data_IF_959035720414
#
_entry.id   IF_959035720414
#
_cell.length_a   1.000
_cell.length_b   1.000
_cell.length_c   1.000
_cell.angle_alpha   90.00
_cell.angle_beta   90.00
_cell.angle_gamma   90.00
#
_symmetry.space_group_name_H-M   'P 1'
#
loop_
_entity.id
_entity.type
_entity.pdbx_description
1 polymer ?
#
# COMPACT_ATOMS: atom_id res chain seq x y z
N UNK A 1 -52.46 5.64 -20.66
CA UNK A 1 -52.67 4.91 -19.51
C UNK A 1 -52.01 3.79 -19.57
N UNK A 2 -50.89 3.69 -18.82
CA UNK A 2 -49.40 4.51 -18.24
C UNK A 2 -48.56 4.70 -18.66
N UNK A 3 -48.47 6.12 -18.27
CA UNK A 3 -47.05 6.74 -17.86
C UNK A 3 -45.91 6.07 -16.74
N UNK A 4 -44.87 5.29 -17.11
CA UNK A 4 -43.40 4.60 -16.20
C UNK A 4 -42.89 5.52 -15.96
N UNK A 5 -42.97 6.55 -15.19
CA UNK A 5 -42.51 7.69 -14.63
C UNK A 5 -40.96 6.66 -14.28
N UNK A 6 -39.48 6.98 -14.83
CA UNK A 6 -38.13 6.98 -14.47
C UNK A 6 -37.75 8.08 -13.44
N UNK A 7 -38.58 7.95 -12.56
CA UNK A 7 -37.94 8.98 -11.25
C UNK A 7 -36.63 9.53 -11.96
N UNK A 8 -36.01 10.20 -11.56
CA UNK A 8 -34.69 11.03 -11.68
C UNK A 8 -34.62 11.05 -10.05
N UNK A 9 -33.15 10.24 -9.82
CA UNK A 9 -32.83 10.70 -8.38
C UNK A 9 -31.83 9.94 -8.56
N UNK A 10 -30.89 10.62 -9.02
CA UNK A 10 -28.96 10.01 -8.72
C UNK A 10 -28.23 11.12 -9.51
N UNK A 11 -28.95 12.33 -9.07
CA UNK A 11 -28.13 13.57 -9.14
C UNK A 11 -27.19 13.99 -8.06
N UNK A 12 -26.32 13.57 -7.53
CA UNK A 12 -25.36 14.26 -6.80
C UNK A 12 -24.10 13.81 -6.44
N UNK A 13 -23.53 11.94 -7.30
CA UNK A 13 -22.80 11.76 -7.04
C UNK A 13 -21.37 11.88 -8.11
N UNK A 14 -20.20 12.62 -7.03
CA UNK A 14 -19.42 13.53 -7.94
C UNK A 14 -18.92 12.25 -9.40
N UNK A 15 -18.75 12.74 -10.60
CA UNK A 15 -18.48 11.77 -11.79
C UNK A 15 -17.17 11.71 -11.85
N UNK A 16 -16.08 11.86 -10.95
CA UNK A 16 -15.20 10.99 -10.77
C UNK A 16 -15.06 9.94 -9.27
N UNK A 17 -15.47 9.92 -8.62
CA UNK A 17 -14.94 9.77 -7.15
C UNK A 17 -14.59 8.25 -7.26
N UNK A 18 -15.35 7.17 -7.36
CA UNK A 18 -15.50 5.99 -6.96
C UNK A 18 -14.92 4.89 -8.48
N UNK A 19 -15.24 5.53 -9.65
CA UNK A 19 -14.26 5.15 -10.60
C UNK A 19 -12.41 5.66 -10.82
N UNK A 20 -12.57 6.69 -10.61
CA UNK A 20 -10.95 7.12 -10.54
C UNK A 20 -10.31 6.59 -9.29
N UNK A 21 -10.68 6.31 -8.27
CA UNK A 21 -10.17 5.45 -7.13
C UNK A 21 -10.20 4.28 -7.95
N UNK A 22 -10.93 3.52 -8.27
CA UNK A 22 -10.80 2.22 -8.36
C UNK A 22 -9.56 1.86 -9.63
N UNK A 23 -9.63 3.23 -10.71
CA UNK A 23 -8.69 3.03 -11.81
C UNK A 23 -7.32 3.34 -11.18
N UNK A 24 -6.78 4.23 -10.06
CA UNK A 24 -6.16 4.68 -9.21
C UNK A 24 -5.53 3.28 -8.26
N UNK A 25 -6.42 2.59 -7.80
CA UNK A 25 -5.92 1.11 -7.38
C UNK A 25 -5.66 0.34 -8.27
N UNK A 26 -6.16 0.11 -9.53
CA UNK A 26 -5.80 -0.77 -10.42
C UNK A 26 -4.03 -0.22 -11.27
N UNK A 27 -3.81 0.94 -11.17
CA UNK A 27 -2.64 1.79 -11.63
C UNK A 27 -1.53 0.90 -10.67
N UNK A 28 -2.40 1.11 -9.53
CA UNK A 28 -1.00 1.12 -8.60
C UNK A 28 -0.61 -0.80 -8.01
N UNK A 29 -1.29 -1.53 -8.45
CA UNK A 29 -1.25 -2.74 -8.40
C UNK A 29 -0.61 -3.18 -9.79
N UNK A 30 -0.50 -2.38 -11.03
CA UNK A 30 0.74 -1.97 -11.99
C UNK A 30 1.58 -1.81 -11.41
N UNK A 31 1.99 -0.99 -10.93
CA UNK A 31 3.66 -0.59 -10.34
C UNK A 31 3.62 -1.86 -9.60
N UNK A 32 2.58 -2.23 -8.95
CA UNK A 32 3.49 -2.96 -7.86
C UNK A 32 3.96 -4.44 -8.35
N UNK A 33 3.19 -4.95 -9.90
CA UNK A 33 3.70 -5.96 -10.25
C UNK A 33 5.07 -5.32 -11.38
N UNK A 34 5.35 -4.10 -12.07
CA UNK A 34 6.18 -3.58 -12.36
C UNK A 34 7.49 -3.62 -11.06
N UNK A 35 7.46 -3.49 -9.98
CA UNK A 35 8.41 -3.39 -9.26
C UNK A 35 8.77 -5.27 -8.87
N UNK A 36 7.82 -6.05 -8.18
CA UNK A 36 8.35 -7.35 -8.21
C UNK A 36 9.06 -7.94 -9.78
N UNK A 37 8.85 -7.29 -10.80
CA UNK A 37 9.34 -7.86 -12.20
C UNK A 37 11.00 -7.35 -12.31
N UNK A 38 10.83 -5.76 -11.35
CA UNK A 38 12.43 -5.16 -11.49
C UNK A 38 13.19 -6.30 -10.50
N UNK A 39 12.57 -6.90 -9.31
CA UNK A 39 13.02 -7.78 -8.59
C UNK A 39 13.94 -9.17 -9.18
N UNK A 40 12.87 -9.79 -9.78
CA UNK A 40 12.58 -11.05 -10.20
C UNK A 40 14.29 -11.78 -10.14
N UNK A 41 15.22 -11.03 -10.34
CA UNK A 41 16.85 -11.39 -10.86
C UNK A 41 17.13 -11.68 -9.05
N UNK A 42 16.30 -10.76 -8.18
CA UNK A 42 16.43 -11.65 -6.56
C UNK A 42 15.87 -12.54 -5.68
N UNK A 43 16.80 -12.84 -4.60
CA UNK A 43 16.44 -14.06 -3.92
C UNK A 43 15.96 -13.11 -2.41
N UNK A 44 14.68 -13.47 -1.98
CA UNK A 44 14.67 -13.18 -0.60
C UNK A 44 14.45 -14.63 0.74
N UNK A 45 15.07 -14.90 1.49
CA UNK A 45 14.65 -15.36 2.30
C UNK A 45 13.20 -15.74 3.19
N UNK A 46 12.79 -14.99 3.02
CA UNK A 46 11.67 -13.65 3.53
C UNK A 46 12.09 -14.43 5.71
N UNK A 47 12.90 -14.07 5.68
CA UNK A 47 13.62 -14.02 7.19
C UNK A 47 12.66 -12.91 8.21
N UNK A 48 11.53 -12.09 7.79
CA UNK A 48 11.01 -11.34 8.21
C UNK A 48 11.86 -9.95 8.74
N UNK A 49 13.22 -9.67 8.66
CA UNK A 49 13.90 -9.28 9.24
C UNK A 49 13.89 -7.36 8.72
N UNK A 50 13.46 -6.92 7.74
CA UNK A 50 12.76 -6.13 7.07
C UNK A 50 12.15 -5.36 7.76
N UNK A 51 10.61 -6.22 7.78
CA UNK A 51 9.86 -5.83 8.60
C UNK A 51 9.86 -5.42 10.47
N UNK A 52 10.92 -5.62 10.81
CA UNK A 52 10.96 -5.58 12.14
C UNK A 52 11.24 -4.01 12.53
N UNK A 53 10.77 -3.20 12.27
CA UNK A 53 10.42 -1.64 11.88
C UNK A 53 11.45 -0.97 13.40
N UNK A 54 10.63 -1.19 14.07
CA UNK A 54 11.51 -0.90 15.43
C UNK A 54 13.02 -0.80 15.14
N UNK A 55 13.76 -1.98 14.82
CA UNK A 55 15.11 -2.42 14.21
C UNK A 55 15.75 -1.49 13.34
N UNK A 56 14.72 -1.97 12.25
CA UNK A 56 15.44 -1.13 11.26
C UNK A 56 15.50 -0.04 10.83
N UNK A 57 14.14 0.76 11.51
CA UNK A 57 13.96 2.66 11.47
C UNK A 57 14.06 2.39 9.89
N UNK A 58 13.18 2.01 9.12
CA UNK A 58 13.25 1.56 7.54
C UNK A 58 12.03 1.10 7.38
N UNK A 59 10.79 1.71 7.65
CA UNK A 59 9.21 1.58 7.32
C UNK A 59 8.55 1.61 6.01
N UNK A 60 8.09 1.50 5.59
CA UNK A 60 7.43 1.74 4.23
C UNK A 60 6.71 3.34 4.19
N UNK A 61 7.42 4.25 2.90
CA UNK A 61 6.19 5.19 2.81
C UNK A 61 5.49 5.26 1.87
N UNK A 62 3.61 5.22 2.46
CA UNK A 62 2.66 4.92 1.65
C UNK A 62 1.70 6.57 0.77
N UNK A 63 1.99 5.87 -0.36
CA UNK A 63 0.29 7.33 -0.27
C UNK A 63 -0.71 6.51 -0.39
N UNK A 64 -2.06 7.03 -0.59
CA UNK A 64 -2.97 7.02 0.13
C UNK A 64 -3.42 6.01 -0.66
N UNK A 65 -3.68 5.72 -1.94
CA UNK A 65 -4.20 4.73 -2.78
C UNK A 65 -3.61 3.47 -2.55
N UNK A 66 -1.99 3.20 -1.62
CA UNK A 66 -1.64 1.86 -1.73
C UNK A 66 -1.68 2.06 0.00
N UNK A 67 -2.49 2.68 0.74
CA UNK A 67 -3.30 2.16 1.98
C UNK A 67 -4.50 1.89 2.30
N UNK A 68 -5.05 2.15 0.61
CA UNK A 68 -6.59 1.73 0.38
C UNK A 68 -6.41 0.27 0.19
N UNK A 69 -5.12 0.22 -0.92
CA UNK A 69 -4.97 -1.46 -0.88
C UNK A 69 -4.98 -2.26 0.15
N UNK A 70 -3.81 -1.26 0.75
CA UNK A 70 -3.74 -2.48 2.03
C UNK A 70 -4.57 -2.73 3.24
N UNK A 71 -5.55 -1.64 3.30
CA UNK A 71 -6.60 -2.00 4.68
C UNK A 71 -7.54 -2.37 3.84
N UNK A 72 -8.13 -2.66 2.44
CA UNK A 72 -9.21 -2.83 1.64
C UNK A 72 -9.89 -3.70 2.04
N UNK A 73 -11.18 -4.39 3.03
CA UNK A 73 -11.80 -5.87 2.82
C UNK A 73 -11.74 -6.33 4.19
N UNK A 74 -10.59 -6.25 4.90
CA UNK A 74 -10.01 -6.59 6.37
C UNK A 74 -9.96 -5.66 7.41
N UNK A 75 -9.75 -6.72 8.93
CA UNK A 75 -9.72 -6.16 9.65
C UNK A 75 -8.57 -5.62 10.23
N UNK A 76 -8.02 -4.53 10.58
CA UNK A 76 -6.88 -4.15 11.11
C UNK A 76 -5.81 -5.24 11.73
N UNK A 77 -4.65 -5.39 12.04
CA UNK A 77 -4.17 -6.31 13.36
C UNK A 77 -4.03 -4.97 14.50
N UNK A 78 -4.03 -5.67 15.84
CA UNK A 78 -3.05 -5.39 16.97
C UNK A 78 -1.93 -4.19 16.55
N UNK A 79 -1.70 -2.87 16.84
CA UNK A 79 -0.23 -2.69 16.72
C UNK A 79 0.75 -3.36 17.57
N UNK A 80 2.30 -3.91 17.34
CA UNK A 80 2.70 -4.97 17.74
C UNK A 80 3.45 -4.34 18.85
N UNK A 81 3.61 -5.16 20.11
CA UNK A 81 4.57 -4.10 21.34
C UNK A 81 5.61 -4.01 21.21
N UNK A 82 5.94 -5.18 20.08
CA UNK A 82 7.68 -4.70 20.21
C UNK A 82 7.98 -3.46 18.88
N UNK A 83 7.16 -2.77 18.38
CA UNK A 83 7.21 -2.00 17.34
C UNK A 83 7.40 -2.15 16.27
N UNK A 84 7.22 -3.63 15.84
CA UNK A 84 7.76 -3.90 14.68
C UNK A 84 6.27 -3.99 13.42
N UNK A 85 6.17 -4.21 11.99
CA UNK A 85 5.20 -4.15 11.08
C UNK A 85 4.00 -4.97 11.72
N UNK A 86 3.02 -4.23 12.41
CA UNK A 86 1.22 -4.92 12.62
C UNK A 86 1.11 -6.27 11.40
N UNK A 87 1.34 -6.36 10.23
CA UNK A 87 1.20 -7.11 9.40
C UNK A 87 1.79 -8.56 9.61
N UNK A 88 2.77 -8.58 10.37
CA UNK A 88 3.64 -9.86 10.72
C UNK A 88 2.57 -10.98 11.50
N UNK A 89 2.64 -12.03 10.99
CA UNK A 89 1.73 -13.11 11.84
C UNK A 89 2.92 -12.55 13.67
N UNK A 90 2.20 -13.79 14.21
CA UNK A 90 2.82 -13.87 15.61
C UNK A 90 4.07 -14.60 15.77
N UNK A 91 4.50 -15.19 15.19
CA UNK A 91 5.76 -15.60 14.63
C UNK A 91 6.71 -14.47 14.22
N UNK A 92 6.46 -13.38 13.66
CA UNK A 92 7.19 -12.30 13.24
C UNK A 92 7.60 -12.27 11.68
N UNK A 93 7.41 -13.34 10.92
CA UNK A 93 8.17 -14.01 10.17
C UNK A 93 7.45 -13.95 8.59
N UNK A 94 5.92 -14.10 8.60
CA UNK A 94 5.06 -14.03 7.60
C UNK A 94 4.46 -12.61 7.61
N UNK A 95 4.39 -12.46 6.28
CA UNK A 95 3.40 -10.96 6.14
C UNK A 95 1.74 -11.85 6.04
N UNK A 96 0.69 -10.94 6.66
CA UNK A 96 -0.50 -11.82 6.20
C UNK A 96 -1.25 -11.05 5.36
N UNK A 97 -0.36 -10.10 4.64
CA UNK A 97 -0.93 -8.98 3.57
C UNK A 97 -0.04 -9.18 2.52
N UNK A 98 0.92 -10.50 2.34
CA UNK A 98 1.64 -10.17 1.39
C UNK A 98 1.55 -10.21 0.29
N UNK A 99 -0.07 -10.57 -0.37
CA UNK A 99 -0.08 -10.00 -1.83
C UNK A 99 0.00 -8.61 -2.33
N UNK A 100 -0.63 -7.69 -0.96
CA UNK A 100 -1.16 -6.85 -1.08
C UNK A 100 0.10 -5.42 -0.72
N UNK A 101 1.35 -5.95 -0.41
CA UNK A 101 2.18 -5.36 0.15
C UNK A 101 2.50 -4.26 -0.45
N UNK A 102 2.78 -2.67 0.12
CA UNK A 102 3.09 -1.38 -0.33
C UNK A 102 4.20 -1.72 -1.13
N UNK A 103 4.42 -0.61 -1.98
CA UNK A 103 5.84 -0.36 -2.95
C UNK A 103 7.12 -0.57 -1.89
N UNK A 104 7.20 -0.05 -0.69
CA UNK A 104 8.30 0.03 -0.27
C UNK A 104 9.01 -1.44 0.40
N UNK A 105 7.55 -2.35 0.46
CA UNK A 105 7.95 -3.70 1.03
C UNK A 105 8.30 -4.13 -0.80
N UNK A 106 8.47 -3.96 -1.39
CA UNK A 106 8.88 -4.69 -2.90
C UNK A 106 9.76 -4.30 -3.17
N UNK A 107 10.66 -3.12 -3.15
CA UNK A 107 11.88 -2.64 -3.52
C UNK A 107 13.09 -2.30 -2.38
N UNK A 108 12.57 -2.63 -0.84
CA UNK A 108 13.17 -2.64 0.21
C UNK A 108 13.39 -4.15 0.72
N UNK A 109 14.73 -4.21 1.03
CA UNK A 109 15.14 -5.93 1.21
C UNK A 109 16.28 -5.38 2.48
N UNK A 110 16.36 -7.03 3.58
CA UNK A 110 17.24 -6.74 3.97
C UNK A 110 18.50 -7.29 3.77
N UNK A 111 19.64 -7.63 4.73
CA UNK A 111 20.95 -7.75 3.97
C UNK A 111 21.20 -8.97 3.53
N UNK A 112 20.01 -10.16 4.22
CA UNK A 112 20.09 -11.43 3.11
C UNK A 112 19.56 -11.51 2.02
N UNK A 113 19.38 -10.61 1.19
CA UNK A 113 18.89 -10.97 0.12
C UNK A 113 19.84 -11.07 -0.67
N UNK A 114 19.89 -12.34 -1.74
CA UNK A 114 20.53 -12.48 -2.90
C UNK A 114 20.10 -12.06 -3.70
N UNK A 115 21.54 -11.82 -4.94
CA UNK A 115 21.16 -11.14 -6.48
C UNK A 115 21.91 -10.42 -7.05
N UNK A 116 22.00 -9.99 -7.53
CA UNK A 116 22.46 -8.49 -8.75
C UNK A 116 22.96 -7.55 -7.70
N UNK A 117 24.52 -7.51 -7.85
CA UNK A 117 24.91 -6.26 -6.89
C UNK A 117 24.49 -4.14 -7.11
N UNK A 118 24.07 -4.56 -8.64
CA UNK A 118 23.53 -3.19 -8.58
C UNK A 118 21.52 -3.45 -8.12
N UNK A 119 21.09 -2.64 -7.88
CA UNK A 119 19.87 -2.37 -7.83
C UNK A 119 19.46 -1.69 -8.51
N UNK A 120 17.95 -2.24 -9.19
CA UNK A 120 17.26 -1.56 -10.36
C UNK A 120 16.78 0.11 -10.24
N UNK A 121 18.04 0.73 -9.88
CA UNK A 121 17.46 2.35 -9.08
C UNK A 121 16.30 3.34 -10.28
N UNK A 122 17.08 3.50 -11.54
CA UNK A 122 16.32 3.98 -12.32
C UNK A 122 14.90 3.59 -12.64
N UNK A 123 14.50 2.28 -12.31
CA UNK A 123 13.19 1.52 -12.64
C UNK A 123 12.54 2.03 -10.98
N UNK A 124 13.11 1.81 -10.13
CA UNK A 124 12.54 2.70 -8.57
C UNK A 124 11.70 4.05 -8.72
N UNK A 125 13.18 4.63 -9.21
CA UNK A 125 12.67 6.05 -9.59
C UNK A 125 11.46 6.35 -9.99
N UNK A 126 11.37 5.98 -11.49
CA UNK A 126 10.38 5.99 -12.64
C UNK A 126 9.31 5.51 -11.43
N UNK A 127 9.04 4.38 -11.26
CA UNK A 127 7.80 3.98 -10.09
C UNK A 127 7.09 4.44 -9.49
N UNK A 128 8.19 5.33 -8.61
CA UNK A 128 8.05 6.41 -7.45
C UNK A 128 7.29 7.55 -8.15
N UNK A 129 7.55 8.28 -9.01
CA UNK A 129 7.33 9.48 -9.59
C UNK A 129 5.15 8.60 -10.02
N UNK A 130 5.42 7.87 -10.33
CA UNK A 130 4.09 7.32 -11.35
C UNK A 130 3.16 6.69 -10.43
N UNK A 131 3.65 6.22 -8.76
CA UNK A 131 2.67 6.81 -7.35
C UNK A 131 1.90 7.40 -6.79
N UNK A 132 3.43 8.62 -7.46
CA UNK A 132 2.92 10.30 -6.87
C UNK A 132 1.74 10.62 -7.34
N UNK A 133 2.20 10.73 -9.04
CA UNK A 133 1.02 11.15 -9.88
C UNK A 133 -0.32 10.60 -9.67
N UNK A 134 -0.47 8.93 -9.36
CA UNK A 134 -1.53 8.38 -9.27
C UNK A 134 -3.02 9.30 -7.83
N UNK A 135 -1.54 9.11 -7.07
CA UNK A 135 -2.08 9.33 -5.55
C UNK A 135 -2.65 11.11 -5.81
N UNK A 136 -1.88 12.05 -6.09
CA UNK A 136 -2.43 13.34 -6.86
C UNK A 136 -3.56 13.36 -7.16
N UNK A 137 -3.74 12.63 -8.42
CA UNK A 137 -5.34 12.51 -8.60
C UNK A 137 -6.69 12.38 -7.82
N UNK A 138 -6.25 11.19 -6.93
CA UNK A 138 -7.39 10.78 -5.97
C UNK A 138 -7.67 11.48 -4.44
N UNK A 139 -6.05 12.23 -4.33
CA UNK A 139 -5.84 12.78 -2.91
C UNK A 139 -5.34 14.03 -3.29
N UNK A 140 -5.27 15.04 -4.02
CA UNK A 140 -4.63 16.06 -3.96
C UNK A 140 -3.99 16.60 -3.02
N UNK A 141 -5.04 17.03 -1.91
CA UNK A 141 -4.62 17.09 -0.55
C UNK A 141 -3.15 16.44 0.21
N UNK A 142 -2.80 15.44 -0.09
CA UNK A 142 -2.00 15.27 0.34
C UNK A 142 -0.78 14.80 -0.23
N UNK A 143 0.44 15.74 0.26
CA UNK A 143 1.11 16.41 -0.28
C UNK A 143 2.89 15.37 -0.38
N UNK A 144 3.01 14.78 0.87
CA UNK A 144 3.54 13.63 0.52
C UNK A 144 3.47 12.46 0.96
N UNK A 145 4.02 11.14 0.74
CA UNK A 145 3.77 9.80 1.25
C UNK A 145 3.41 10.03 3.07
N UNK A 146 3.30 9.30 3.34
CA UNK A 146 2.86 9.00 5.01
C UNK A 146 4.00 7.92 5.30
N UNK A 147 4.52 7.73 6.77
CA UNK A 147 4.42 6.17 7.00
C UNK A 147 3.44 5.08 7.53
N UNK A 148 4.08 4.07 6.82
CA UNK A 148 2.83 2.91 7.23
C UNK A 148 2.30 3.00 8.70
N UNK A 149 3.62 3.10 9.77
CA UNK A 149 2.93 2.95 10.85
C UNK A 149 1.88 4.42 11.27
N UNK A 150 1.63 5.26 10.84
CA UNK A 150 1.36 6.39 11.22
C UNK A 150 -0.39 6.19 10.28
N UNK A 151 -0.11 5.69 9.40
CA UNK A 151 -1.33 5.46 8.34
C UNK A 151 -2.16 4.06 9.46
N UNK A 152 -1.48 3.36 9.99
CA UNK A 152 -1.96 2.09 10.89
C UNK A 152 -2.58 2.50 12.01
N UNK A 153 -2.02 3.54 12.99
CA UNK A 153 -2.57 3.67 13.77
C UNK A 153 -3.40 4.57 14.15
N UNK A 154 -3.84 5.51 13.57
CA UNK A 154 -5.01 6.47 13.00
C UNK A 154 -6.23 5.68 12.50
N UNK A 155 -5.67 4.56 11.53
CA UNK A 155 -6.98 3.93 11.46
C UNK A 155 -7.53 2.79 12.57
N UNK A 156 -6.26 2.67 12.86
CA UNK A 156 -6.67 1.76 14.12
C UNK A 156 -7.54 2.17 15.51
N UNK A 157 -6.46 3.57 15.61
CA UNK A 157 -7.91 3.64 16.57
C UNK A 157 -9.14 4.15 16.20
N UNK A 158 -9.32 4.67 15.23
CA UNK A 158 -10.57 4.70 14.52
C UNK A 158 -11.53 3.84 14.82
N UNK A 159 -11.03 2.56 14.18
CA UNK A 159 -11.73 1.31 14.39
C UNK A 159 -12.14 0.76 15.36
N UNK A 160 -11.39 1.27 16.80
CA UNK A 160 -11.68 0.86 18.13
C UNK A 160 -12.53 2.06 18.79
N UNK A 161 -12.37 3.08 18.61
CA UNK A 161 -13.49 4.24 19.31
C UNK A 161 -14.69 4.12 18.33
N UNK A 162 -15.48 3.14 17.30
CA UNK A 162 -16.35 2.96 16.96
C UNK A 162 -16.67 1.64 17.40
#
# INVERSE_FOLDING_TARGET
MRTRDWDDEDDDAPLGGTRERERALKEVRAVYRQADAAYAPYSCPASGECCQLAITKRQPWLWQPEWELLSRGRPLPPPRTDGGCPYLDATGLRCSVYADRPFGCRTFFCQRIQGPSRQPAETVATLLERLERVSQRVAPSLKAPRPLLDWHEEAWHAATKA
#
